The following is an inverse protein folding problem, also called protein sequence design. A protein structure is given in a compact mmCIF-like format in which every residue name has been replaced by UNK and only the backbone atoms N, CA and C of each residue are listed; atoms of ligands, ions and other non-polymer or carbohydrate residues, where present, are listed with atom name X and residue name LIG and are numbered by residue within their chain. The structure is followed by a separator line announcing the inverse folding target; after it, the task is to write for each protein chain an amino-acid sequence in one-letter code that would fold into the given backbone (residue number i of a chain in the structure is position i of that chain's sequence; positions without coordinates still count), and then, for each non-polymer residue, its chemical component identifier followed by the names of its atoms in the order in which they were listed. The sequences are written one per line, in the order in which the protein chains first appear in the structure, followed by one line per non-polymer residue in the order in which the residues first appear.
data_IF_085384212034
#
_entry.id   IF_085384212034
#
_cell.length_a   1.000
_cell.length_b   1.000
_cell.length_c   1.000
_cell.angle_alpha   90.00
_cell.angle_beta   90.00
_cell.angle_gamma   90.00
#
_symmetry.space_group_name_H-M   'P 1'
#
loop_
_entity.id
_entity.type
_entity.pdbx_description
1 polymer ?
#
# COMPACT_ATOMS: atom_id res chain seq x y z
N UNK A 1 -29.57 10.72 4.36
CA UNK A 1 -29.15 10.75 3.10
C UNK A 1 -29.65 9.35 2.18
N UNK A 2 -30.05 9.73 1.57
CA UNK A 2 -31.03 9.16 0.12
C UNK A 2 -30.06 8.24 -0.94
N UNK A 3 -29.60 6.61 -0.89
CA UNK A 3 -29.11 6.02 -1.96
C UNK A 3 -28.77 6.40 -3.56
N UNK A 4 -29.65 7.30 -3.90
CA UNK A 4 -29.65 8.07 -5.29
C UNK A 4 -28.80 8.86 -4.89
N UNK A 5 -29.20 10.01 -4.22
CA UNK A 5 -28.33 11.24 -3.77
C UNK A 5 -26.50 10.94 -3.44
N UNK A 6 -26.69 9.39 -2.92
CA UNK A 6 -25.04 9.41 -3.11
C UNK A 6 -24.10 8.68 -3.75
N UNK A 7 -25.17 8.34 -4.71
CA UNK A 7 -24.59 7.76 -6.05
C UNK A 7 -24.23 9.32 -6.91
N UNK A 8 -25.35 9.73 -6.65
CA UNK A 8 -24.95 11.19 -7.88
C UNK A 8 -23.84 12.34 -7.46
N UNK A 9 -23.58 12.15 -5.73
CA UNK A 9 -22.34 12.97 -5.57
C UNK A 9 -21.23 12.57 -5.90
N UNK A 10 -21.13 10.92 -6.04
CA UNK A 10 -19.95 10.11 -6.60
C UNK A 10 -19.42 10.38 -7.75
N UNK A 11 -20.61 10.82 -8.88
CA UNK A 11 -20.59 11.04 -10.28
C UNK A 11 -19.79 12.20 -10.84
N UNK A 12 -19.99 13.52 -9.29
CA UNK A 12 -19.76 14.95 -9.59
C UNK A 12 -18.50 14.97 -8.85
N UNK A 13 -17.96 14.04 -8.09
CA UNK A 13 -16.64 13.96 -7.87
C UNK A 13 -16.28 15.02 -6.83
N UNK A 14 -17.63 14.55 -5.70
CA UNK A 14 -17.25 15.63 -4.50
C UNK A 14 -17.26 14.70 -3.05
N UNK A 15 -16.19 14.46 -2.84
CA UNK A 15 -15.51 13.45 -2.05
C UNK A 15 -16.24 14.00 -0.40
N UNK A 16 -17.12 13.53 0.37
CA UNK A 16 -16.99 13.68 1.43
C UNK A 16 -15.64 13.79 2.60
N UNK A 17 -15.43 14.67 3.07
CA UNK A 17 -14.06 14.83 4.10
C UNK A 17 -13.53 13.90 4.99
N UNK A 18 -14.00 12.60 5.20
CA UNK A 18 -13.73 11.48 5.84
C UNK A 18 -13.18 10.27 5.44
N UNK A 19 -12.33 10.57 5.02
CA UNK A 19 -11.66 9.21 5.01
C UNK A 19 -11.54 8.63 6.36
N UNK A 20 -12.51 7.20 6.52
CA UNK A 20 -12.60 6.80 7.53
C UNK A 20 -11.61 5.97 8.02
N UNK A 21 -11.11 6.26 9.09
CA UNK A 21 -9.71 5.76 9.56
C UNK A 21 -10.00 3.97 9.78
N UNK A 22 -8.78 3.35 9.24
CA UNK A 22 -8.71 1.95 8.95
C UNK A 22 -8.88 1.85 10.29
N UNK A 23 -8.99 0.54 11.21
CA UNK A 23 -9.07 0.26 12.37
C UNK A 23 -6.98 -0.52 11.78
N UNK A 24 -5.84 0.07 12.20
CA UNK A 24 -4.78 -0.23 11.49
C UNK A 24 -4.36 -1.87 13.30
N UNK A 25 -3.84 -2.49 12.60
CA UNK A 25 -3.76 -3.77 13.95
C UNK A 25 -3.02 -3.02 15.13
N UNK A 26 -3.30 -3.57 16.22
CA UNK A 26 -2.89 -2.94 17.56
C UNK A 26 -1.50 -3.19 17.08
N UNK A 27 -0.69 -1.79 17.62
CA UNK A 27 0.61 -1.95 17.43
C UNK A 27 1.15 -1.17 16.31
N UNK A 28 0.22 -1.59 15.25
CA UNK A 28 0.86 -0.83 13.78
C UNK A 28 0.09 0.55 13.88
N UNK A 29 1.32 1.55 13.22
CA UNK A 29 1.08 2.89 13.29
C UNK A 29 1.59 3.31 11.72
N UNK A 30 0.52 3.92 11.17
CA UNK A 30 0.52 4.36 9.55
C UNK A 30 1.92 5.58 9.41
N UNK A 31 2.32 5.30 8.77
CA UNK A 31 3.77 5.33 7.78
C UNK A 31 3.20 6.75 6.82
N UNK A 32 2.57 6.10 6.41
CA UNK A 32 1.58 7.05 5.08
C UNK A 32 0.43 6.16 4.65
N UNK A 33 -0.69 7.28 4.38
CA UNK A 33 -1.62 6.96 3.70
C UNK A 33 -2.21 7.60 2.32
N UNK A 34 -2.13 6.83 1.39
CA UNK A 34 -2.41 7.40 -0.14
C UNK A 34 -3.44 7.23 -1.11
N UNK A 35 -3.76 7.28 -1.71
CA UNK A 35 -4.92 6.63 -3.38
C UNK A 35 -3.79 5.93 -4.04
N UNK A 36 -4.46 4.33 -4.20
CA UNK A 36 -3.66 3.90 -4.99
C UNK A 36 -5.03 3.16 -6.34
N UNK A 37 -4.15 2.27 -6.80
CA UNK A 37 -4.83 1.28 -7.71
C UNK A 37 -4.28 0.10 -7.70
N UNK A 38 -5.08 -1.12 -6.92
CA UNK A 38 -4.57 -2.43 -7.27
C UNK A 38 -4.86 -3.55 -8.53
N UNK A 39 -3.87 -3.76 -9.33
CA UNK A 39 -4.34 -4.96 -9.87
C UNK A 39 -3.95 -6.38 -9.78
N UNK A 40 -4.75 -7.85 -9.75
CA UNK A 40 -4.59 -8.55 -9.17
C UNK A 40 -4.28 -9.26 -10.57
N UNK A 41 -3.13 -10.63 -10.30
CA UNK A 41 -3.21 -11.45 -11.19
C UNK A 41 -4.13 -13.08 -10.54
N UNK A 42 -5.23 -12.93 -11.76
CA UNK A 42 -5.51 -14.12 -11.97
C UNK A 42 -5.23 -14.86 -12.99
N UNK A 43 -4.84 -16.14 -12.78
CA UNK A 43 -4.21 -16.90 -13.80
C UNK A 43 -3.03 -16.44 -14.56
N UNK A 44 -3.40 -16.23 -16.35
CA UNK A 44 -2.48 -15.74 -16.58
C UNK A 44 -2.55 -14.02 -17.24
N UNK A 45 -3.22 -13.77 -16.70
CA UNK A 45 -4.22 -12.35 -16.76
C UNK A 45 -4.22 -10.90 -15.85
N UNK A 46 -4.16 -10.15 -16.19
CA UNK A 46 -4.53 -9.12 -15.03
C UNK A 46 -6.27 -8.43 -14.74
N UNK A 47 -6.67 -8.07 -13.46
CA UNK A 47 -7.82 -7.65 -13.49
C UNK A 47 -7.83 -6.27 -13.87
N UNK A 48 -8.82 -5.41 -13.82
CA UNK A 48 -9.30 -4.27 -14.36
C UNK A 48 -8.68 -3.21 -13.35
N UNK A 49 -8.31 -3.50 -12.47
CA UNK A 49 -7.86 -2.93 -11.13
C UNK A 49 -8.79 -2.42 -10.32
N UNK A 50 -8.74 -2.01 -8.95
CA UNK A 50 -9.71 -1.61 -8.39
C UNK A 50 -9.10 -0.53 -7.44
N UNK A 51 -9.53 0.59 -7.45
CA UNK A 51 -9.14 1.80 -6.27
C UNK A 51 -9.11 1.77 -5.15
N UNK A 52 -7.99 1.78 -4.25
CA UNK A 52 -7.85 1.34 -2.69
C UNK A 52 -7.40 2.90 -2.19
N UNK A 53 -7.85 2.92 -1.33
CA UNK A 53 -6.81 3.19 -0.11
C UNK A 53 -6.01 2.57 0.17
N UNK A 54 -4.27 3.36 0.27
CA UNK A 54 -2.89 2.49 0.56
C UNK A 54 -2.54 2.71 1.79
N UNK A 55 -2.79 2.39 2.91
CA UNK A 55 -1.99 2.57 4.22
C UNK A 55 -0.59 1.85 4.39
N UNK A 56 0.36 2.28 4.48
CA UNK A 56 2.14 1.71 4.57
C UNK A 56 2.04 1.92 6.23
N UNK A 57 2.63 0.67 6.45
CA UNK A 57 2.95 0.63 8.05
C UNK A 57 4.50 0.37 8.32
N UNK A 58 4.79 0.35 8.93
CA UNK A 58 6.13 -0.93 9.34
C UNK A 58 6.23 -2.20 9.34
N UNK A 59 4.99 -2.73 9.48
CA UNK A 59 4.94 -3.87 9.64
C UNK A 59 4.04 -4.80 8.16
N UNK A 60 3.40 -3.99 7.70
CA UNK A 60 2.56 -4.00 6.47
C UNK A 60 2.03 -3.11 5.76
N UNK A 61 1.48 -3.68 4.29
CA UNK A 61 0.89 -2.69 3.13
C UNK A 61 -0.52 -2.77 3.52
N UNK A 62 -1.64 -2.34 3.77
CA UNK A 62 -2.95 -2.60 3.95
C UNK A 62 -3.32 -1.92 2.62
N UNK A 63 -4.37 -2.43 2.02
CA UNK A 63 -5.27 -2.05 0.76
C UNK A 63 -6.25 -2.35 1.25
N UNK A 64 -7.41 -1.35 1.02
CA UNK A 64 -8.72 -0.90 1.22
C UNK A 64 -9.61 -0.16 -0.18
N UNK A 65 -10.93 -1.37 -0.75
CA UNK A 65 -11.59 -0.78 -1.72
C UNK A 65 -13.05 -0.94 -0.20
N UNK A 66 -13.74 -0.51 -1.08
CA UNK A 66 -15.60 -0.18 -1.00
C UNK A 66 -15.89 -1.67 0.01
N UNK A 67 -15.34 -2.93 -0.52
CA UNK A 67 -15.43 -4.30 -0.44
C UNK A 67 -14.63 -4.94 0.10
N UNK A 68 -13.74 -4.61 0.67
CA UNK A 68 -12.55 -5.57 1.31
C UNK A 68 -11.26 -4.57 1.79
N UNK A 69 -10.58 -5.59 3.06
CA UNK A 69 -9.58 -4.80 3.42
C UNK A 69 -8.38 -6.27 3.45
N UNK A 70 -7.51 -5.59 2.74
CA UNK A 70 -6.39 -6.79 2.58
C UNK A 70 -5.32 -6.51 3.33
N UNK A 71 -4.25 -6.77 3.68
CA UNK A 71 -3.44 -6.71 4.49
C UNK A 71 -2.14 -7.87 4.23
N UNK A 72 -1.24 -7.34 3.78
CA UNK A 72 -0.04 -8.12 3.51
C UNK A 72 1.04 -7.57 4.30
N UNK A 73 1.83 -8.31 5.29
CA UNK A 73 2.80 -8.54 6.15
C UNK A 73 4.07 -8.60 4.91
N UNK A 74 5.16 -8.17 5.56
CA UNK A 74 6.59 -8.07 4.45
C UNK A 74 7.22 -9.24 4.04
N UNK A 75 6.25 -10.34 5.08
CA UNK A 75 6.90 -11.42 4.38
C UNK A 75 6.20 -12.58 4.12
N UNK A 76 4.74 -12.48 3.69
CA UNK A 76 3.94 -12.44 2.82
C UNK A 76 4.44 -12.56 0.98
N UNK A 77 5.30 -11.40 0.87
CA UNK A 77 5.42 -10.82 -0.09
C UNK A 77 6.98 -11.64 -0.09
N UNK A 78 7.04 -12.75 -1.64
CA UNK A 78 8.13 -12.95 -1.16
C UNK A 78 9.11 -12.51 -2.58
N UNK A 79 8.75 -11.64 -3.46
CA UNK A 79 9.40 -10.94 -4.42
C UNK A 79 8.34 -9.50 -5.01
N UNK A 80 9.35 -8.03 -4.83
CA UNK A 80 8.69 -7.40 -5.18
C UNK A 80 9.96 -6.73 -6.14
N UNK A 81 9.51 -5.54 -7.39
CA UNK A 81 9.68 -4.68 -7.82
C UNK A 81 9.50 -3.88 -8.46
N UNK A 82 10.16 -2.31 -8.28
CA UNK A 82 9.77 -1.06 -8.56
C UNK A 82 9.79 -0.95 -9.97
N UNK A 83 8.24 -0.90 -10.67
CA UNK A 83 8.61 -0.86 -12.16
C UNK A 83 8.78 1.45 -12.55
N UNK A 84 8.05 1.77 -11.73
CA UNK A 84 7.85 3.42 -11.51
C UNK A 84 8.04 4.07 -10.72
N UNK A 85 8.15 4.94 -10.28
CA UNK A 85 8.07 5.95 -9.11
C UNK A 85 7.13 5.42 -8.06
N UNK A 86 6.11 5.49 -8.78
CA UNK A 86 4.32 5.06 -8.16
C UNK A 86 3.81 3.80 -8.32
N UNK A 87 4.72 2.70 -9.09
CA UNK A 87 4.11 1.44 -9.44
C UNK A 87 5.07 0.25 -9.31
N UNK A 88 4.59 -0.38 -8.24
CA UNK A 88 5.28 -1.43 -7.29
C UNK A 88 4.51 -2.90 -7.72
N UNK A 89 5.26 -3.85 -8.33
CA UNK A 89 4.97 -5.04 -8.68
C UNK A 89 5.04 -6.27 -7.37
N UNK A 90 4.30 -7.07 -6.60
CA UNK A 90 4.64 -7.64 -5.41
C UNK A 90 4.30 -8.91 -5.99
N UNK A 91 5.11 -10.48 -5.70
CA UNK A 91 4.26 -11.23 -5.97
C UNK A 91 4.38 -12.30 -4.66
N UNK A 92 3.80 -12.69 -4.00
CA UNK A 92 3.93 -13.56 -2.98
C UNK A 92 2.70 -14.59 -2.55
N UNK A 93 2.40 -14.61 -1.35
CA UNK A 93 1.12 -15.91 -1.13
C UNK A 93 0.25 -15.40 -0.11
N UNK A 94 -0.92 -15.56 -1.19
CA UNK A 94 -2.33 -15.08 -0.07
C UNK A 94 -2.96 -16.45 0.41
N UNK A 95 -4.20 -16.63 1.55
CA UNK A 95 -4.51 -17.23 2.10
C UNK A 95 -4.96 -18.38 1.21
N UNK A 96 -5.00 -18.34 -0.32
CA UNK A 96 -5.01 -19.48 -1.20
C UNK A 96 -4.31 -20.19 -2.33
N UNK A 97 -3.06 -19.25 -2.03
CA UNK A 97 -1.67 -20.01 -2.65
C UNK A 97 -0.77 -18.23 -3.12
N UNK A 98 -0.36 -19.31 -4.13
CA UNK A 98 0.60 -18.26 -4.81
C UNK A 98 -0.18 -17.15 -5.64
N UNK A 99 -0.11 -15.84 -5.69
CA UNK A 99 -0.09 -14.28 -6.45
C UNK A 99 0.65 -13.64 -6.48
N UNK A 100 0.18 -12.58 -7.61
CA UNK A 100 0.86 -11.28 -7.87
C UNK A 100 -0.47 -10.32 -8.29
N UNK A 101 0.11 -8.77 -7.74
CA UNK A 101 -0.45 -7.73 -7.80
C UNK A 101 0.34 -6.65 -8.00
N UNK A 102 0.15 -5.51 -8.88
CA UNK A 102 0.42 -4.22 -8.97
C UNK A 102 -0.25 -3.60 -8.20
N UNK A 103 0.48 -3.04 -7.59
CA UNK A 103 -0.29 -1.74 -7.39
C UNK A 103 0.59 0.14 -7.19
N UNK A 104 -0.19 0.93 -7.85
CA UNK A 104 0.05 2.19 -7.86
C UNK A 104 -0.37 2.95 -6.91
N UNK A 105 0.50 3.78 -6.48
CA UNK A 105 0.02 4.75 -5.13
C UNK A 105 1.77 5.30 -5.19
N UNK A 106 1.59 6.87 -4.55
CA UNK A 106 2.30 7.81 -4.31
C UNK A 106 3.73 6.91 -3.00
N UNK A 107 3.07 6.08 -2.37
CA UNK A 107 4.11 5.56 -1.35
C UNK A 107 4.90 4.41 -2.11
N UNK A 108 4.74 3.89 -3.58
CA UNK A 108 4.96 3.09 -3.91
C UNK A 108 6.44 2.37 -3.44
N UNK A 109 7.55 3.70 -3.64
CA UNK A 109 8.95 3.69 -3.30
C UNK A 109 9.32 3.54 -1.69
N UNK A 110 8.55 4.03 -0.98
CA UNK A 110 8.07 3.31 0.58
C UNK A 110 8.02 2.28 0.90
N UNK A 111 6.83 1.62 0.28
CA UNK A 111 6.48 0.49 -0.10
C UNK A 111 7.43 -0.51 0.20
N UNK A 112 7.87 -0.31 -1.22
CA UNK A 112 8.98 -1.03 -1.51
C UNK A 112 10.12 -1.27 -1.09
N UNK A 113 10.93 0.20 0.07
CA UNK A 113 11.86 0.45 0.47
C UNK A 113 11.64 -0.42 1.77
N UNK A 114 10.30 -0.74 2.74
CA UNK A 114 9.68 -1.05 3.50
C UNK A 114 10.46 -2.35 3.63
N UNK A 115 9.62 -2.81 2.56
CA UNK A 115 9.63 -4.62 2.17
C UNK A 115 11.11 -4.86 1.76
N UNK A 116 11.94 -4.25 1.10
CA UNK A 116 13.30 -5.04 1.30
C UNK A 116 13.90 -4.60 2.15
N UNK A 117 13.73 -3.54 3.24
CA UNK A 117 13.92 -3.92 4.82
C UNK A 117 13.82 -5.04 5.35
N UNK A 118 12.73 -5.36 5.24
CA UNK A 118 12.19 -6.83 6.47
C UNK A 118 12.76 -8.23 5.32
N UNK A 119 12.89 -7.75 4.12
CA UNK A 119 13.95 -9.24 3.37
C UNK A 119 15.60 -9.24 3.46
N UNK A 120 16.14 -8.22 3.96
CA UNK A 120 17.44 -8.02 4.03
C UNK A 120 17.82 -6.92 5.37
N UNK A 121 17.72 -7.63 6.58
CA UNK A 121 17.77 -6.84 7.34
C UNK A 121 18.89 -6.16 7.47
N UNK A 122 20.05 -7.24 7.41
CA UNK A 122 21.48 -6.71 7.44
C UNK A 122 21.72 -5.76 5.83
N UNK A 123 21.41 -5.09 5.29
CA UNK A 123 21.76 -4.20 4.06
C UNK A 123 21.93 -3.08 4.49
N UNK A 124 23.08 -2.29 3.98
CA UNK A 124 23.33 -1.29 4.57
C UNK A 124 22.26 -0.09 4.56
N UNK A 125 21.57 -0.07 3.32
CA UNK A 125 20.90 0.96 3.48
C UNK A 125 19.51 1.05 3.95
N UNK A 126 19.22 -0.07 5.08
CA UNK A 126 18.39 -0.67 5.82
C UNK A 126 18.65 0.48 7.18
N UNK A 127 20.15 1.01 7.67
CA UNK A 127 19.76 1.23 9.09
C UNK A 127 19.88 3.32 8.68
N UNK A 128 20.23 3.55 7.22
CA UNK A 128 19.60 4.29 6.96
C UNK A 128 18.33 4.74 6.90
N UNK A 129 17.34 3.47 6.15
CA UNK A 129 15.84 4.16 6.14
C UNK A 129 15.36 4.26 7.50
N UNK A 130 16.21 3.33 8.38
CA UNK A 130 15.06 3.52 9.68
C UNK A 130 15.55 5.08 10.25
N UNK A 131 16.61 5.17 10.23
CA UNK A 131 16.93 6.93 10.82
C UNK A 131 15.97 7.54 9.98
N UNK A 132 16.53 7.66 8.62
CA UNK A 132 15.12 8.56 7.94
C UNK A 132 13.55 8.45 8.39
N UNK A 133 13.09 7.28 8.87
CA UNK A 133 11.74 6.99 8.95
C UNK A 133 11.52 7.41 10.70
N UNK A 134 12.65 7.49 11.24
CA UNK A 134 12.75 7.66 12.98
C UNK A 134 12.71 9.27 13.35
N UNK A 135 13.49 10.08 12.11
CA UNK A 135 13.40 11.67 11.56
C UNK A 135 11.86 11.92 11.37
N UNK A 136 11.68 12.94 12.04
CA UNK A 136 10.04 12.98 11.64
C UNK A 136 9.95 13.92 10.42
N UNK A 137 8.80 13.95 9.79
CA UNK A 137 8.34 14.17 8.57
C UNK A 137 9.01 15.67 8.46
N UNK A 138 9.79 16.40 8.70
CA UNK A 138 10.48 17.95 8.56
C UNK A 138 11.97 17.54 8.02
N UNK A 139 12.83 15.91 7.57
CA UNK A 139 14.31 16.03 7.88
C UNK A 139 14.40 15.76 6.21
N UNK A 140 14.53 16.63 5.72
CA UNK A 140 14.82 16.71 4.01
C UNK A 140 16.22 15.18 3.98
N UNK A 141 15.74 14.27 3.07
CA UNK A 141 16.81 13.62 2.69
C UNK A 141 17.67 13.87 1.64
N UNK A 142 18.89 14.15 2.07
CA UNK A 142 19.89 14.63 1.10
C UNK A 142 20.44 12.86 0.69
N UNK A 143 20.50 13.16 -0.61
CA UNK A 143 21.13 11.79 -1.51
C UNK A 143 22.61 12.18 -1.48
#
# INVERSE_FOLDING_TARGET
MDTAQLIQSIRDGDYPAVATAVALPPGHRALTVTAGVVWWRYGAGWDQGENVEVTTTSHDVIMRSWTQVLSWGWHAIDAAQLFEDDLLLCQGRSTTGETSFMLRTEAAQLTFCLWAAHRNPNHPQVAALLEALSAGPSSHISW
#
